data_IF_552166910795
#
_entry.id   IF_552166910795
#
_cell.length_a   1.000
_cell.length_b   1.000
_cell.length_c   1.000
_cell.angle_alpha   90.00
_cell.angle_beta   90.00
_cell.angle_gamma   90.00
#
_symmetry.space_group_name_H-M   'P 1'
#
loop_
_entity.id
_entity.type
_entity.pdbx_description
1 polymer ?
#
# COMPACT_ATOMS: atom_id res chain seq x y z
N UNK A 1 3.50 -31.11 -42.16
CA UNK A 1 3.38 -30.29 -41.02
C UNK A 1 4.62 -29.63 -40.03
N UNK A 2 5.03 -28.86 -40.17
CA UNK A 2 6.78 -28.76 -40.14
C UNK A 2 6.87 -28.39 -37.97
N UNK A 3 7.53 -29.08 -37.89
CA UNK A 3 8.23 -29.14 -36.34
C UNK A 3 8.00 -27.43 -35.72
N UNK A 4 8.17 -26.79 -36.77
CA UNK A 4 8.22 -25.73 -35.94
C UNK A 4 6.92 -25.22 -36.09
N UNK A 5 5.61 -25.30 -36.76
CA UNK A 5 4.38 -25.13 -36.51
C UNK A 5 3.47 -25.63 -35.26
N UNK A 6 3.95 -26.99 -34.69
CA UNK A 6 3.52 -27.74 -33.46
C UNK A 6 4.56 -26.89 -32.42
N UNK A 7 5.91 -26.28 -32.38
CA UNK A 7 6.43 -25.49 -31.39
C UNK A 7 5.79 -24.37 -31.29
N UNK A 8 5.13 -23.39 -32.69
CA UNK A 8 4.56 -22.33 -32.30
C UNK A 8 3.46 -21.90 -31.81
N UNK A 9 2.28 -23.59 -32.04
CA UNK A 9 1.02 -23.68 -31.49
C UNK A 9 1.15 -24.11 -29.90
N UNK A 10 2.40 -24.91 -29.44
CA UNK A 10 2.01 -25.29 -28.20
C UNK A 10 2.52 -23.66 -27.26
N UNK A 11 3.52 -22.97 -27.88
CA UNK A 11 4.05 -21.50 -26.97
C UNK A 11 2.35 -21.29 -26.83
N UNK A 12 1.84 -20.58 -28.14
CA UNK A 12 0.45 -19.97 -28.03
C UNK A 12 -0.64 -20.48 -27.31
N UNK A 13 -0.53 -21.61 -26.67
CA UNK A 13 -1.54 -22.65 -26.00
C UNK A 13 -1.05 -22.73 -24.41
N UNK A 14 0.62 -22.40 -24.13
CA UNK A 14 1.15 -21.95 -22.60
C UNK A 14 0.81 -20.58 -22.61
N UNK A 15 0.38 -19.44 -23.47
CA UNK A 15 0.51 -18.01 -23.06
C UNK A 15 -1.15 -17.96 -22.55
N UNK A 16 -1.99 -19.21 -23.16
CA UNK A 16 -3.72 -18.82 -22.72
C UNK A 16 -4.07 -19.26 -21.59
N UNK A 17 -2.67 -20.26 -21.02
CA UNK A 17 -3.14 -20.65 -19.57
C UNK A 17 -2.00 -19.63 -18.54
N UNK A 18 -1.84 -19.09 -18.62
CA UNK A 18 -1.32 -17.98 -18.18
C UNK A 18 -2.54 -16.57 -17.54
N UNK A 19 -3.77 -16.96 -17.68
CA UNK A 19 -4.54 -16.12 -17.15
C UNK A 19 -4.36 -16.52 -15.65
N UNK A 20 -3.29 -16.24 -15.06
CA UNK A 20 -3.42 -15.94 -13.69
C UNK A 20 -4.59 -15.09 -13.28
N UNK A 21 -5.86 -15.07 -12.59
CA UNK A 21 -6.68 -14.38 -12.58
C UNK A 21 -5.73 -13.13 -11.32
N UNK A 22 -5.79 -11.96 -12.11
CA UNK A 22 -5.77 -11.36 -10.52
C UNK A 22 -6.91 -10.80 -10.19
N UNK A 23 -6.57 -12.01 -9.58
CA UNK A 23 -7.80 -11.58 -8.26
C UNK A 23 -7.12 -9.99 -7.41
N UNK A 24 -7.76 -9.48 -7.67
CA UNK A 24 -7.99 -8.02 -6.95
C UNK A 24 -8.77 -9.02 -5.93
N UNK A 25 -8.15 -9.71 -5.05
CA UNK A 25 -8.79 -10.10 -3.34
C UNK A 25 -8.24 -8.76 -3.16
N UNK A 26 -9.22 -7.66 -2.98
CA UNK A 26 -9.39 -6.35 -2.76
C UNK A 26 -8.66 -6.44 -1.15
N UNK A 27 -7.22 -6.51 -0.52
CA UNK A 27 -7.09 -7.48 0.17
C UNK A 27 -7.75 -6.38 1.24
N UNK A 28 -8.34 -6.82 2.46
CA UNK A 28 -9.15 -6.13 3.29
C UNK A 28 -8.48 -5.54 3.91
N UNK A 29 -8.63 -4.30 4.13
CA UNK A 29 -7.90 -3.24 5.13
C UNK A 29 -7.61 -3.11 6.41
N UNK A 30 -7.63 -4.08 7.00
CA UNK A 30 -7.58 -4.18 8.63
C UNK A 30 -7.42 -2.67 9.19
N UNK A 31 -7.47 -2.22 10.20
CA UNK A 31 -7.20 -0.99 10.99
C UNK A 31 -5.77 -1.34 11.63
N UNK A 32 -4.85 -0.89 11.39
CA UNK A 32 -3.63 -0.76 11.98
C UNK A 32 -3.79 -0.11 13.61
N UNK A 33 -2.26 0.05 14.31
CA UNK A 33 -2.58 0.71 15.15
C UNK A 33 -0.61 1.11 15.55
N UNK A 34 -0.69 2.00 16.58
CA UNK A 34 0.74 2.06 16.55
C UNK A 34 0.55 3.27 17.99
N UNK A 35 1.60 2.19 19.00
CA UNK A 35 1.41 2.62 20.42
C UNK A 35 -0.18 2.97 20.79
N UNK A 36 -0.22 4.24 21.16
CA UNK A 36 -1.99 4.32 21.87
C UNK A 36 -2.77 4.75 20.96
N UNK A 37 -2.11 4.67 19.82
CA UNK A 37 -3.23 5.24 18.07
C UNK A 37 -3.59 4.25 17.57
N UNK A 38 -5.21 3.69 18.03
CA UNK A 38 -5.41 2.57 17.61
C UNK A 38 -6.31 3.07 16.33
N UNK A 39 -7.07 1.91 15.84
CA UNK A 39 -7.55 2.20 14.49
C UNK A 39 -7.18 2.99 12.98
N UNK A 40 -5.77 3.07 13.07
CA UNK A 40 -5.45 3.40 11.78
C UNK A 40 -6.32 3.46 10.60
N UNK A 41 -7.08 4.11 10.37
CA UNK A 41 -7.77 3.48 8.85
C UNK A 41 -7.67 4.44 7.94
N UNK A 42 -7.82 4.29 6.09
CA UNK A 42 -8.18 5.36 5.45
C UNK A 42 -8.60 6.42 5.69
N UNK A 43 -7.88 7.95 5.47
CA UNK A 43 -6.85 7.91 4.57
C UNK A 43 -5.67 7.76 4.84
N UNK A 44 -5.68 7.84 6.53
CA UNK A 44 -4.54 7.71 6.80
C UNK A 44 -3.84 6.07 6.80
N UNK A 45 -2.53 5.62 6.76
CA UNK A 45 -1.84 4.42 7.29
C UNK A 45 -0.53 4.70 7.46
N UNK A 46 -0.09 3.05 7.89
CA UNK A 46 0.99 2.79 8.48
C UNK A 46 2.35 2.45 7.12
N UNK A 47 3.11 3.17 7.07
CA UNK A 47 4.12 2.67 6.54
C UNK A 47 4.34 1.36 6.00
N UNK A 48 4.29 0.54 6.90
CA UNK A 48 3.80 -1.13 7.10
C UNK A 48 2.52 -1.75 6.52
N UNK A 49 1.57 -0.71 6.17
CA UNK A 49 0.48 -1.25 5.78
C UNK A 49 0.24 -0.92 4.23
N UNK A 50 -0.45 -2.04 3.64
CA UNK A 50 -0.61 -2.21 2.05
C UNK A 50 -1.29 -0.74 1.69
N UNK A 51 0.11 -0.62 0.24
CA UNK A 51 -0.18 0.75 -0.19
C UNK A 51 -1.89 1.35 -0.49
N UNK A 52 -2.70 0.30 -0.89
CA UNK A 52 -3.76 0.56 -0.87
C UNK A 52 -4.73 1.04 -0.05
N UNK A 53 -4.52 1.03 1.51
CA UNK A 53 -5.17 0.99 2.24
C UNK A 53 -5.00 2.28 2.92
N UNK A 54 -4.73 3.12 2.77
CA UNK A 54 -4.73 5.09 2.79
C UNK A 54 -3.62 6.06 1.07
N UNK A 55 -3.85 6.70 1.56
CA UNK A 55 -3.10 7.63 0.92
C UNK A 55 -1.45 7.86 0.96
N UNK A 56 -0.59 8.09 0.17
CA UNK A 56 1.01 7.99 0.48
C UNK A 56 1.01 9.76 0.99
N UNK A 57 0.32 10.76 1.00
CA UNK A 57 0.23 11.87 1.44
C UNK A 57 -0.03 11.71 3.24
N UNK A 58 -0.58 10.95 3.39
CA UNK A 58 -0.81 11.32 4.86
C UNK A 58 -0.79 9.50 5.48
N UNK A 59 0.60 9.12 4.99
CA UNK A 59 1.58 7.72 5.85
C UNK A 59 2.08 8.32 6.79
N UNK A 60 1.87 7.68 8.11
CA UNK A 60 2.71 7.61 9.14
C UNK A 60 3.60 7.00 9.26
N UNK A 61 4.78 7.18 9.91
CA UNK A 61 5.87 5.81 10.35
C UNK A 61 5.23 5.82 11.60
N UNK A 62 6.19 4.43 12.44
CA UNK A 62 5.65 4.14 13.34
C UNK A 62 7.02 3.54 14.19
N UNK A 63 7.77 4.01 14.92
CA UNK A 63 9.00 4.23 15.74
C UNK A 63 8.44 3.54 17.33
N UNK A 64 9.11 2.58 17.72
CA UNK A 64 8.45 1.75 18.67
C UNK A 64 7.00 2.17 19.01
N UNK A 65 6.69 2.89 19.90
CA UNK A 65 5.22 3.32 20.32
C UNK A 65 4.79 4.67 19.95
N UNK A 66 5.35 5.22 18.80
CA UNK A 66 5.15 6.84 18.62
C UNK A 66 4.83 6.60 16.86
N UNK A 67 4.09 7.23 16.50
CA UNK A 67 3.69 7.35 15.02
C UNK A 67 3.91 8.86 14.81
N UNK A 68 4.37 8.94 13.98
CA UNK A 68 5.47 10.26 13.31
C UNK A 68 4.70 10.80 11.64
N UNK A 69 3.97 11.88 11.79
CA UNK A 69 3.52 12.06 10.71
C UNK A 69 5.15 13.38 9.98
N UNK A 70 5.36 12.62 8.84
CA UNK A 70 5.97 13.45 8.23
C UNK A 70 5.76 14.36 6.99
N UNK A 71 5.52 16.15 7.50
CA UNK A 71 5.63 16.65 6.33
C UNK A 71 6.80 17.54 5.65
N UNK A 72 6.49 18.13 4.24
CA UNK A 72 7.48 18.30 3.35
C UNK A 72 7.16 19.97 2.67
N UNK A 73 7.18 20.81 4.10
CA UNK A 73 7.31 22.09 3.47
C UNK A 73 7.57 22.68 2.04
N UNK A 74 6.75 23.35 1.40
CA UNK A 74 7.95 23.89 0.17
C UNK A 74 8.74 25.09 0.92
N UNK A 75 8.73 25.82 1.67
CA UNK A 75 9.96 26.49 2.22
C UNK A 75 10.64 26.36 2.93
N UNK A 76 10.81 24.84 2.96
CA UNK A 76 11.85 24.85 3.84
C UNK A 76 12.82 23.72 3.26
N UNK A 77 14.00 23.41 3.26
CA UNK A 77 15.30 22.27 2.43
C UNK A 77 14.92 21.40 2.98
N UNK A 78 13.82 20.53 3.41
CA UNK A 78 14.10 19.66 4.28
C UNK A 78 12.64 19.00 4.85
N UNK A 79 12.45 18.18 5.88
CA UNK A 79 11.09 17.66 6.25
C UNK A 79 10.83 18.08 8.07
N UNK A 80 9.94 18.03 8.05
CA UNK A 80 9.10 18.26 9.60
C UNK A 80 8.53 17.19 9.89
N UNK A 81 8.89 16.35 11.58
CA UNK A 81 8.29 15.60 11.64
C UNK A 81 7.65 15.32 13.45
N UNK A 82 6.05 15.32 13.33
CA UNK A 82 5.31 15.28 13.97
C UNK A 82 4.76 14.44 14.77
N UNK A 83 4.68 14.50 16.57
CA UNK A 83 4.31 13.76 17.05
C UNK A 83 2.91 13.22 16.88
N UNK A 84 2.30 12.01 16.15
CA UNK A 84 0.66 11.97 16.11
C UNK A 84 0.43 11.73 17.71
N UNK A 85 -0.75 12.40 18.40
CA UNK A 85 -1.50 12.26 19.34
C UNK A 85 -2.76 11.92 19.42
N UNK A 86 -2.96 12.40 18.33
CA UNK A 86 -5.03 11.61 18.28
C UNK A 86 -5.12 11.73 16.34
N UNK A 87 -5.68 10.85 16.02
CA UNK A 87 -6.26 10.77 14.69
C UNK A 87 -8.02 11.00 14.65
N UNK A 88 -8.47 12.18 14.35
CA UNK A 88 -9.62 12.43 14.46
C UNK A 88 -10.35 12.28 12.84
N UNK A 89 -11.58 11.14 12.93
CA UNK A 89 -12.11 11.30 11.26
C UNK A 89 -13.92 11.76 11.48
N UNK A 90 -13.94 12.46 12.26
CA UNK A 90 -14.84 13.32 12.19
C UNK A 90 -14.69 14.77 11.08
N UNK A 91 -15.29 14.63 10.40
CA UNK A 91 -15.44 15.38 9.33
C UNK A 91 -16.25 16.52 9.65
#
# INVERSE_FOLDING_TARGET
MSGVTKFLLTILIFMQLSETPLAEQRQQCVPSSCGHIHNISYPFRLKSDPKHCGREVDELSCEGDRAIFTIFPYDLYGSLNYYVQAINYDN
#
